data_IF_809391151791
#
_entry.id   IF_809391151791
#
_cell.length_a   1.000
_cell.length_b   1.000
_cell.length_c   1.000
_cell.angle_alpha   90.00
_cell.angle_beta   90.00
_cell.angle_gamma   90.00
#
_symmetry.space_group_name_H-M   'P 1'
#
loop_
_entity.id
_entity.type
_entity.pdbx_description
1 polymer ?
#
# COMPACT_ATOMS: atom_id res chain seq x y z
N UNK A 1 39.87 20.75 -19.79
CA UNK A 1 39.18 21.17 -21.14
C UNK A 1 39.14 22.49 -20.38
N UNK A 2 38.86 23.42 -21.95
CA UNK A 2 39.28 24.91 -21.93
C UNK A 2 37.86 25.51 -21.89
N UNK A 3 37.63 26.16 -21.17
CA UNK A 3 36.08 26.69 -21.32
C UNK A 3 36.31 27.65 -21.13
N UNK A 4 35.69 28.60 -22.60
CA UNK A 4 35.62 29.78 -23.08
C UNK A 4 34.43 30.17 -22.96
N UNK A 5 33.91 30.78 -21.97
CA UNK A 5 32.70 32.12 -21.86
C UNK A 5 32.99 32.79 -22.93
N UNK A 6 31.76 32.73 -23.92
CA UNK A 6 31.29 33.56 -25.35
C UNK A 6 30.35 34.81 -24.65
N UNK A 7 30.80 35.76 -25.22
CA UNK A 7 30.05 36.77 -25.60
C UNK A 7 29.24 37.21 -24.30
N UNK A 8 29.50 39.27 -24.42
CA UNK A 8 28.50 40.14 -23.30
C UNK A 8 29.61 41.41 -23.10
N UNK A 9 30.72 41.10 -22.63
CA UNK A 9 31.52 41.86 -21.66
C UNK A 9 32.32 42.93 -21.99
N UNK A 10 32.45 43.29 -23.57
CA UNK A 10 33.37 44.36 -23.97
C UNK A 10 33.09 45.84 -23.96
N UNK A 11 31.63 45.97 -23.60
CA UNK A 11 31.08 47.09 -23.51
C UNK A 11 31.24 48.02 -22.18
N UNK A 12 30.55 46.98 -21.33
CA UNK A 12 30.36 46.98 -19.66
C UNK A 12 32.27 47.89 -19.34
N UNK A 13 33.35 46.69 -19.77
CA UNK A 13 34.57 47.16 -19.56
C UNK A 13 35.02 48.50 -19.82
N UNK A 14 34.82 48.42 -21.24
CA UNK A 14 35.26 49.77 -21.66
C UNK A 14 34.75 51.46 -21.46
N UNK A 15 33.26 51.09 -21.44
CA UNK A 15 32.32 52.22 -20.40
C UNK A 15 32.65 52.46 -18.75
N UNK A 16 32.66 51.43 -17.91
CA UNK A 16 33.16 51.86 -16.70
C UNK A 16 34.20 52.01 -16.51
N UNK A 17 35.59 52.19 -17.67
CA UNK A 17 36.98 52.38 -17.31
C UNK A 17 36.88 53.69 -17.50
N UNK A 18 35.88 53.84 -18.77
CA UNK A 18 35.85 55.47 -19.15
C UNK A 18 35.61 56.36 -17.77
N UNK A 19 34.75 55.99 -17.43
CA UNK A 19 33.73 56.58 -15.97
C UNK A 19 34.89 56.72 -14.66
N UNK A 20 35.42 55.75 -14.75
CA UNK A 20 36.76 55.59 -13.61
C UNK A 20 37.92 56.84 -14.07
N UNK A 21 38.35 56.42 -15.19
CA UNK A 21 39.43 57.35 -15.71
C UNK A 21 38.80 58.49 -15.56
N UNK A 22 37.37 58.88 -15.61
CA UNK A 22 36.70 60.36 -15.35
C UNK A 22 36.75 60.45 -13.95
N UNK A 23 36.60 60.07 -13.09
CA UNK A 23 36.95 60.51 -11.64
C UNK A 23 38.05 60.75 -11.45
N UNK A 24 39.06 59.75 -11.60
CA UNK A 24 40.36 60.50 -11.71
C UNK A 24 40.29 61.88 -12.08
N UNK A 25 40.00 61.74 -13.07
CA UNK A 25 40.30 63.75 -13.65
C UNK A 25 39.53 64.61 -13.31
N UNK A 26 38.76 64.41 -12.25
CA UNK A 26 37.78 64.89 -11.25
C UNK A 26 38.71 65.08 -9.99
N UNK A 27 38.98 64.12 -9.79
CA UNK A 27 39.72 64.18 -8.69
C UNK A 27 41.44 64.80 -8.40
N UNK A 28 41.92 64.78 -9.49
CA UNK A 28 43.23 66.00 -9.91
C UNK A 28 42.98 66.73 -10.35
N UNK A 29 41.77 67.21 -10.51
CA UNK A 29 41.51 68.91 -11.33
C UNK A 29 41.11 69.07 -9.95
N UNK A 30 40.04 68.89 -8.64
CA UNK A 30 40.14 69.35 -7.74
C UNK A 30 41.15 69.03 -6.69
N UNK A 31 41.73 69.44 -6.59
CA UNK A 31 43.19 69.21 -5.67
C UNK A 31 43.19 69.56 -3.76
N UNK A 32 41.43 69.82 -3.94
CA UNK A 32 41.47 69.75 -2.53
C UNK A 32 40.13 69.11 -2.43
N UNK A 33 40.15 68.30 -1.65
CA UNK A 33 38.75 67.37 -1.66
C UNK A 33 39.07 66.31 0.10
N UNK A 34 38.86 67.29 1.18
CA UNK A 34 38.75 67.36 2.36
C UNK A 34 37.89 66.53 2.95
N UNK A 35 38.33 65.03 2.97
CA UNK A 35 36.67 64.25 3.23
C UNK A 35 37.11 64.58 4.95
N UNK A 36 36.33 65.62 5.30
CA UNK A 36 36.50 65.89 6.93
C UNK A 36 36.01 64.19 7.63
N UNK A 37 36.50 64.42 8.83
CA UNK A 37 36.43 62.96 9.42
C UNK A 37 34.90 62.93 10.73
N UNK A 38 34.13 62.50 10.49
CA UNK A 38 32.62 63.18 11.63
C UNK A 38 32.35 61.93 12.43
N UNK A 39 32.77 62.81 13.49
CA UNK A 39 31.72 62.02 14.50
C UNK A 39 30.11 62.01 14.60
N UNK A 40 29.57 61.99 13.68
CA UNK A 40 28.20 62.20 13.55
C UNK A 40 28.18 61.45 12.35
N UNK A 41 27.06 61.25 11.73
CA UNK A 41 26.44 60.34 10.72
C UNK A 41 26.06 61.63 9.44
N UNK A 42 26.71 62.74 9.36
CA UNK A 42 26.93 63.76 8.57
C UNK A 42 28.40 63.45 7.72
N UNK A 43 28.36 63.54 6.33
CA UNK A 43 29.76 64.15 5.98
C UNK A 43 29.96 65.19 4.98
N UNK A 44 30.59 65.98 4.99
CA UNK A 44 30.53 67.19 3.94
C UNK A 44 31.53 67.40 3.34
N UNK A 45 31.39 67.55 2.18
CA UNK A 45 32.17 67.89 0.85
C UNK A 45 32.50 69.01 0.48
N UNK A 46 33.43 69.61 1.37
CA UNK A 46 33.99 71.02 0.62
C UNK A 46 34.81 71.17 -0.74
N UNK A 47 34.78 72.08 -1.04
CA UNK A 47 35.43 72.38 -2.91
C UNK A 47 35.52 73.59 -2.95
N UNK A 48 37.06 74.33 -2.69
CA UNK A 48 37.09 75.49 -3.54
C UNK A 48 36.32 76.45 -4.17
N UNK A 49 35.67 76.14 -4.95
CA UNK A 49 34.47 76.89 -6.01
C UNK A 49 33.42 76.11 -5.42
N UNK A 50 32.19 76.82 -5.07
CA UNK A 50 30.53 76.51 -5.77
C UNK A 50 29.97 75.64 -6.81
N UNK A 51 30.88 75.96 -8.14
CA UNK A 51 31.02 75.43 -8.90
C UNK A 51 31.77 74.10 -9.00
N UNK A 52 32.93 73.61 -8.12
CA UNK A 52 33.68 72.44 -8.02
C UNK A 52 32.47 71.61 -7.18
N UNK A 53 31.33 72.21 -6.29
CA UNK A 53 31.43 71.87 -5.55
C UNK A 53 29.70 70.95 -5.60
N UNK A 54 29.31 71.79 -6.84
CA UNK A 54 27.93 70.95 -8.11
C UNK A 54 27.94 70.45 -8.94
N UNK A 55 29.33 70.25 -9.49
CA UNK A 55 30.16 69.35 -10.22
C UNK A 55 30.44 67.97 -9.59
N UNK A 56 31.04 67.98 -8.27
CA UNK A 56 30.76 66.68 -7.24
C UNK A 56 29.72 66.20 -7.01
N UNK A 57 28.52 66.66 -6.61
CA UNK A 57 27.24 66.50 -6.65
C UNK A 57 26.74 65.92 -7.58
N UNK A 58 26.64 66.05 -8.59
CA UNK A 58 25.93 65.67 -10.02
C UNK A 58 26.33 64.56 -10.60
N UNK A 59 28.06 64.35 -10.43
CA UNK A 59 28.92 63.29 -10.78
C UNK A 59 28.97 61.98 -10.15
N UNK A 60 28.67 62.61 -8.30
CA UNK A 60 28.11 61.44 -7.44
C UNK A 60 27.00 60.88 -7.72
N UNK A 61 25.86 61.43 -8.08
CA UNK A 61 24.31 61.30 -8.02
C UNK A 61 24.64 60.23 -9.45
N UNK A 62 25.27 60.99 -10.70
CA UNK A 62 25.38 60.06 -11.85
C UNK A 62 25.48 58.68 -11.66
N UNK A 63 26.62 58.68 -10.83
CA UNK A 63 27.36 57.31 -10.15
C UNK A 63 26.82 56.13 -9.49
N UNK A 64 25.87 57.08 -8.66
CA UNK A 64 24.78 56.61 -7.72
C UNK A 64 23.90 55.54 -8.68
N UNK A 65 22.66 56.29 -9.31
CA UNK A 65 22.39 55.63 -10.11
C UNK A 65 22.46 54.99 -11.02
N UNK A 66 24.09 54.85 -11.76
CA UNK A 66 24.72 53.56 -12.17
C UNK A 66 24.90 52.51 -10.63
N UNK A 67 25.31 52.56 -10.12
CA UNK A 67 25.34 51.45 -9.33
C UNK A 67 23.74 50.76 -8.79
N UNK A 68 22.87 51.75 -8.77
CA UNK A 68 21.54 51.52 -8.90
C UNK A 68 21.07 50.30 -9.78
N UNK A 69 21.47 50.88 -10.99
CA UNK A 69 20.38 50.05 -12.30
C UNK A 69 21.78 48.44 -12.34
N UNK A 70 22.56 48.59 -11.66
CA UNK A 70 23.77 47.36 -11.66
C UNK A 70 23.11 46.42 -10.96
N UNK A 71 22.63 46.75 -9.32
CA UNK A 71 21.99 46.03 -8.36
C UNK A 71 20.91 45.96 -8.79
N UNK A 72 19.83 46.35 -9.67
CA UNK A 72 18.74 46.04 -10.18
C UNK A 72 19.01 45.11 -11.29
N UNK A 73 19.55 45.26 -12.12
CA UNK A 73 20.21 44.21 -12.97
C UNK A 73 20.54 42.77 -12.15
N UNK A 74 21.32 42.92 -11.49
CA UNK A 74 22.05 41.45 -11.01
C UNK A 74 20.99 40.75 -9.36
N UNK A 75 20.05 41.93 -9.08
CA UNK A 75 19.19 41.18 -8.05
C UNK A 75 18.17 40.39 -9.17
N UNK A 76 18.10 40.72 -10.42
CA UNK A 76 17.07 40.00 -11.08
C UNK A 76 17.56 39.29 -12.16
N UNK A 77 18.67 38.31 -11.84
CA UNK A 77 19.35 37.92 -12.67
C UNK A 77 18.85 36.23 -13.37
N UNK A 78 17.53 35.99 -12.28
CA UNK A 78 16.77 34.83 -12.17
C UNK A 78 15.79 35.18 -13.50
N UNK A 79 15.32 36.32 -14.17
CA UNK A 79 14.37 36.08 -14.97
C UNK A 79 14.95 36.84 -16.09
N UNK A 80 15.03 36.84 -17.76
CA UNK A 80 15.75 36.53 -18.68
C UNK A 80 15.10 38.31 -19.35
N UNK A 81 16.44 38.65 -20.05
CA UNK A 81 16.00 39.62 -20.56
C UNK A 81 17.25 40.60 -21.02
N UNK A 82 17.72 40.60 -22.47
CA UNK A 82 18.78 42.01 -22.64
C UNK A 82 18.22 43.10 -22.85
N UNK A 83 16.79 43.56 -22.43
CA UNK A 83 16.32 44.76 -22.31
C UNK A 83 17.05 45.18 -21.07
N UNK A 84 17.42 44.86 -20.51
CA UNK A 84 18.07 45.09 -19.09
C UNK A 84 19.25 45.48 -19.21
N UNK A 85 20.37 45.14 -19.68
CA UNK A 85 21.26 45.43 -20.01
C UNK A 85 21.24 46.55 -20.54
N UNK A 86 20.35 46.60 -21.45
CA UNK A 86 19.95 48.16 -22.44
C UNK A 86 20.25 49.30 -21.86
N UNK A 87 19.32 48.94 -20.60
CA UNK A 87 18.73 50.13 -19.68
C UNK A 87 20.54 50.31 -18.45
N UNK A 88 20.95 49.55 -18.27
CA UNK A 88 21.80 49.76 -17.70
C UNK A 88 22.87 50.36 -18.84
N UNK A 89 23.39 50.19 -19.63
CA UNK A 89 23.78 50.81 -20.96
C UNK A 89 23.69 52.01 -21.06
N UNK A 90 22.40 52.52 -21.15
CA UNK A 90 22.12 54.04 -21.06
C UNK A 90 22.15 54.81 -19.89
N UNK A 91 21.68 54.17 -18.64
CA UNK A 91 22.14 55.05 -17.67
C UNK A 91 23.50 54.88 -17.50
N UNK A 92 24.60 54.38 -17.93
CA UNK A 92 26.12 54.88 -17.94
C UNK A 92 26.63 55.44 -18.99
N UNK A 93 25.79 55.76 -19.75
CA UNK A 93 25.90 56.43 -21.15
C UNK A 93 25.25 58.17 -20.79
N UNK A 94 24.26 58.08 -20.00
CA UNK A 94 24.04 59.28 -19.76
C UNK A 94 25.14 59.73 -18.27
N UNK A 95 24.87 58.88 -17.58
CA UNK A 95 26.29 59.88 -16.20
C UNK A 95 27.44 59.79 -17.13
N UNK A 96 28.34 58.94 -17.75
CA UNK A 96 29.22 59.57 -18.51
C UNK A 96 29.12 61.08 -19.13
N UNK A 97 27.70 61.15 -19.74
CA UNK A 97 27.69 62.22 -20.85
C UNK A 97 27.81 63.64 -19.39
N UNK A 98 26.92 63.66 -17.86
CA UNK A 98 27.00 64.28 -17.16
C UNK A 98 28.35 64.43 -16.40
N UNK A 99 29.28 63.48 -16.61
CA UNK A 99 30.46 63.69 -15.87
C UNK A 99 31.29 64.34 -16.97
N UNK A 100 31.01 64.47 -18.05
CA UNK A 100 31.98 65.62 -19.33
C UNK A 100 31.66 66.45 -18.59
N UNK A 101 29.95 67.33 -18.92
CA UNK A 101 29.49 68.32 -18.36
C UNK A 101 30.07 69.45 -17.23
N UNK A 102 30.61 68.52 -16.35
CA UNK A 102 30.46 68.70 -14.80
C UNK A 102 32.14 68.84 -14.81
N UNK A 103 33.03 68.12 -16.35
CA UNK A 103 34.42 68.50 -16.05
C UNK A 103 34.46 69.96 -16.90
N UNK A 104 33.59 70.46 -17.63
CA UNK A 104 34.05 71.74 -18.26
C UNK A 104 33.40 72.53 -17.66
N UNK A 105 32.51 72.09 -16.49
CA UNK A 105 32.10 73.68 -15.34
C UNK A 105 33.49 73.89 -14.47
N UNK A 106 33.73 72.61 -13.92
CA UNK A 106 35.13 72.80 -13.16
C UNK A 106 36.01 73.54 -13.61
N UNK A 107 36.69 73.15 -14.83
CA UNK A 107 37.77 73.72 -16.15
C UNK A 107 37.51 75.22 -16.00
N UNK A 108 36.14 75.99 -16.35
CA UNK A 108 35.63 76.96 -16.65
C UNK A 108 36.00 78.10 -15.57
N UNK A 109 35.52 76.98 -13.99
CA UNK A 109 35.67 77.83 -12.85
C UNK A 109 36.85 78.32 -12.35
N UNK A 110 38.20 77.01 -12.65
CA UNK A 110 39.07 77.09 -12.13
C UNK A 110 40.24 78.44 -13.18
N UNK A 111 39.63 78.30 -14.37
CA UNK A 111 40.01 79.31 -15.69
C UNK A 111 39.55 81.14 -14.71
N UNK A 112 38.66 81.27 -14.53
CA UNK A 112 37.94 82.14 -13.24
C UNK A 112 39.00 82.59 -12.38
N UNK A 113 39.03 81.30 -11.58
CA UNK A 113 40.02 81.91 -10.51
C UNK A 113 41.06 82.02 -10.53
N UNK A 114 41.84 81.56 -11.47
CA UNK A 114 43.34 81.65 -11.93
C UNK A 114 43.39 83.09 -12.34
N UNK A 115 42.31 83.51 -13.10
CA UNK A 115 42.64 84.90 -13.92
C UNK A 115 42.27 85.91 -12.21
N UNK A 116 41.41 85.77 -11.32
CA UNK A 116 41.44 86.44 -10.15
C UNK A 116 42.78 86.34 -8.86
N UNK A 117 43.74 85.35 -9.07
CA UNK A 117 44.51 85.18 -8.14
C UNK A 117 45.93 86.09 -9.45
N UNK A 118 45.73 85.70 -10.49
CA UNK A 118 46.98 86.27 -11.20
C UNK A 118 46.53 87.78 -11.38
N UNK A 119 45.71 88.19 -11.23
CA UNK A 119 45.15 89.87 -11.10
C UNK A 119 45.64 90.75 -9.45
N UNK A 120 46.49 89.66 -8.50
CA UNK A 120 46.05 89.87 -7.03
C UNK A 120 47.50 90.28 -6.45
N UNK A 121 48.61 90.56 -7.24
CA UNK A 121 49.83 90.20 -7.35
C UNK A 121 50.46 91.63 -7.39
N UNK A 122 50.59 93.06 -6.98
CA UNK A 122 50.96 94.43 -7.58
C UNK A 122 51.23 95.31 -6.41
N UNK A 123 51.83 94.84 -5.31
CA UNK A 123 52.46 95.50 -3.94
C UNK A 123 54.06 95.59 -3.62
N UNK A 124 54.84 96.69 -4.35
CA UNK A 124 55.38 97.41 -3.49
C UNK A 124 56.82 96.50 -3.02
N UNK A 125 57.52 96.28 -3.69
CA UNK A 125 59.28 95.69 -2.47
C UNK A 125 59.59 97.24 -1.89
N UNK A 126 59.47 97.30 -0.39
CA UNK A 126 59.81 98.11 0.01
C UNK A 126 61.40 97.84 0.45
N UNK A 127 62.53 98.05 -0.16
CA UNK A 127 63.69 98.21 0.01
C UNK A 127 64.35 98.85 0.85
N UNK A 128 64.25 97.94 1.82
CA UNK A 128 65.60 98.16 3.01
C UNK A 128 66.69 97.42 3.16
N UNK A 129 67.71 98.41 3.40
CA UNK A 129 69.17 97.78 3.01
C UNK A 129 69.75 97.12 4.26
N UNK A 130 69.20 95.47 3.81
CA UNK A 130 69.82 94.64 5.03
C UNK A 130 71.13 94.14 4.23
N UNK A 131 72.58 94.41 4.94
CA UNK A 131 73.41 93.87 4.14
C UNK A 131 73.66 92.56 3.44
N UNK A 132 74.41 92.49 2.62
CA UNK A 132 74.14 90.98 1.46
C UNK A 132 74.96 89.76 2.58
N UNK A 133 75.83 90.19 3.47
CA UNK A 133 76.74 89.25 4.38
C UNK A 133 75.63 88.66 5.22
N UNK A 134 74.64 89.48 5.96
CA UNK A 134 73.73 89.29 6.76
C UNK A 134 72.90 88.12 6.04
N UNK A 135 72.12 88.88 5.00
CA UNK A 135 71.04 88.13 4.27
C UNK A 135 71.49 86.61 4.11
N UNK A 136 72.85 86.46 3.27
CA UNK A 136 73.49 85.30 3.26
C UNK A 136 73.44 84.26 4.61
N UNK A 137 73.98 84.81 5.46
CA UNK A 137 74.30 83.88 6.82
C UNK A 137 72.53 83.51 7.39
N UNK A 138 71.74 84.63 7.45
CA UNK A 138 70.15 84.20 7.70
C UNK A 138 69.70 83.03 6.88
N UNK A 139 70.32 83.06 5.70
CA UNK A 139 69.73 82.25 4.50
C UNK A 139 70.27 80.90 5.23
N UNK A 140 71.51 80.79 5.33
CA UNK A 140 72.05 79.71 5.67
C UNK A 140 71.45 78.56 7.06
N UNK A 141 71.20 80.01 8.05
CA UNK A 141 70.98 79.62 9.45
C UNK A 141 69.27 79.13 9.09
N UNK A 142 68.49 79.61 8.17
CA UNK A 142 66.97 79.13 7.94
C UNK A 142 67.19 77.70 7.17
N UNK A 143 68.55 77.60 6.17
CA UNK A 143 68.48 76.40 5.61
C UNK A 143 68.97 74.86 6.36
N UNK A 144 69.93 75.15 7.34
CA UNK A 144 70.50 74.64 7.97
C UNK A 144 69.02 74.04 9.36
N UNK A 145 68.47 75.04 9.60
CA UNK A 145 66.94 74.67 10.14
C UNK A 145 65.91 73.75 9.51
N UNK A 146 65.44 74.16 8.43
CA UNK A 146 64.87 73.63 7.00
C UNK A 146 65.88 71.79 6.95
N UNK A 147 67.04 71.54 7.34
CA UNK A 147 67.85 70.30 6.92
C UNK A 147 67.07 69.90 8.15
N UNK A 148 67.26 69.98 9.51
CA UNK A 148 67.38 69.79 10.86
C UNK A 148 65.42 69.18 10.97
N UNK A 149 64.66 70.17 10.57
CA UNK A 149 63.22 69.60 10.21
C UNK A 149 63.09 68.49 8.94
N UNK A 150 63.56 68.82 8.35
CA UNK A 150 62.98 67.48 7.40
C UNK A 150 63.88 65.88 7.74
N UNK A 151 65.04 66.00 8.49
CA UNK A 151 65.49 64.81 9.01
C UNK A 151 64.80 64.53 10.66
N UNK A 152 64.18 65.48 11.13
CA UNK A 152 63.35 64.59 11.69
C UNK A 152 61.68 64.59 11.57
N UNK A 153 61.49 65.06 10.13
CA UNK A 153 59.81 64.50 9.44
C UNK A 153 59.97 63.02 9.01
N UNK A 154 61.52 62.80 8.46
CA UNK A 154 61.69 61.50 7.84
C UNK A 154 61.91 60.32 9.06
N UNK A 155 62.37 60.74 10.29
CA UNK A 155 62.37 59.40 11.18
C UNK A 155 60.92 59.43 11.49
N UNK A 156 60.19 60.43 11.82
CA UNK A 156 58.66 60.21 12.25
C UNK A 156 58.10 58.98 11.15
N UNK A 157 58.38 59.71 9.91
CA UNK A 157 58.06 58.56 9.22
C UNK A 157 58.02 57.11 8.72
N UNK A 158 59.79 57.24 8.66
CA UNK A 158 60.13 55.79 9.68
C UNK A 158 59.61 55.15 10.33
N UNK A 159 59.60 55.70 11.57
CA UNK A 159 58.72 54.92 12.66
C UNK A 159 57.08 55.28 12.23
N UNK A 160 56.74 55.54 11.08
CA UNK A 160 55.09 55.28 11.25
C UNK A 160 55.30 54.27 10.19
N UNK A 161 56.06 54.06 9.22
CA UNK A 161 55.73 53.11 8.25
C UNK A 161 56.40 51.57 9.06
N UNK A 162 57.46 51.85 9.80
CA UNK A 162 57.66 50.34 10.88
C UNK A 162 56.44 50.42 11.38
N UNK A 163 55.74 50.72 11.59
CA UNK A 163 54.19 50.55 12.35
C UNK A 163 53.34 50.28 11.53
N UNK A 164 53.39 50.47 10.38
CA UNK A 164 52.60 49.79 9.35
C UNK A 164 52.93 49.20 8.67
N UNK A 165 53.90 48.52 8.60
CA UNK A 165 55.04 46.93 8.51
C UNK A 165 54.35 46.16 9.62
N UNK A 166 54.53 46.60 10.60
CA UNK A 166 54.26 45.25 11.82
C UNK A 166 52.94 45.43 11.84
N UNK A 167 52.01 45.94 11.52
CA UNK A 167 50.68 45.95 11.30
C UNK A 167 50.12 44.84 10.32
N UNK A 168 50.59 45.11 9.12
CA UNK A 168 50.63 44.46 7.83
C UNK A 168 50.82 42.87 8.56
N UNK A 169 52.02 42.66 9.17
CA UNK A 169 52.81 41.52 9.92
C UNK A 169 51.61 40.27 10.28
N UNK A 170 50.82 41.30 11.70
CA UNK A 170 50.23 41.20 12.37
C UNK A 170 48.63 40.26 11.66
N UNK A 171 48.22 41.32 10.38
CA UNK A 171 47.02 40.65 9.85
C UNK A 171 47.52 39.47 8.45
N UNK A 172 48.50 39.86 8.31
CA UNK A 172 48.97 38.41 7.58
C UNK A 172 48.71 37.21 8.00
N UNK A 173 49.17 37.17 9.64
CA UNK A 173 49.53 36.30 10.33
C UNK A 173 47.79 35.47 10.86
N UNK A 174 47.33 36.67 11.01
CA UNK A 174 46.07 36.80 11.33
C UNK A 174 44.92 35.79 10.19
N UNK A 175 45.45 36.50 9.22
CA UNK A 175 44.81 35.65 7.50
C UNK A 175 45.01 34.30 7.60
N UNK A 176 46.33 34.23 8.03
CA UNK A 176 47.27 32.63 7.81
C UNK A 176 45.85 31.39 8.75
N UNK A 177 46.06 32.14 9.68
CA UNK A 177 45.60 31.28 11.14
C UNK A 177 44.11 31.58 10.99
N UNK A 178 43.28 32.51 10.12
CA UNK A 178 42.11 31.81 9.43
C UNK A 178 41.92 31.22 8.36
N UNK A 179 42.49 31.18 7.51
CA UNK A 179 42.52 29.72 6.30
C UNK A 179 43.27 28.80 6.65
N UNK A 180 43.85 28.69 7.67
CA UNK A 180 44.02 27.38 8.45
C UNK A 180 43.02 26.65 8.48
N UNK A 181 42.20 27.34 9.49
CA UNK A 181 40.99 26.84 10.25
C UNK A 181 39.93 26.87 9.43
N UNK A 182 39.87 27.56 8.47
CA UNK A 182 38.35 27.36 7.27
C UNK A 182 39.23 25.71 6.58
N UNK A 183 40.07 25.78 6.47
CA UNK A 183 40.47 24.05 5.67
C UNK A 183 40.11 23.00 6.75
N UNK A 184 40.92 23.26 7.94
CA UNK A 184 40.20 22.28 9.32
C UNK A 184 39.23 22.06 9.03
N UNK A 185 37.77 23.23 9.15
CA UNK A 185 36.54 22.75 9.00
C UNK A 185 36.04 22.18 7.76
N UNK A 186 36.50 22.30 6.42
CA UNK A 186 36.16 22.09 4.89
C UNK A 186 36.57 20.94 5.15
N UNK A 187 37.70 20.39 5.91
CA UNK A 187 38.18 19.04 5.97
C UNK A 187 37.14 17.83 6.81
N UNK A 188 37.06 18.29 8.12
CA UNK A 188 35.81 17.57 8.68
C UNK A 188 34.54 17.84 7.76
N UNK A 189 34.03 18.60 7.35
CA UNK A 189 32.62 18.94 7.27
C UNK A 189 33.23 17.93 5.62
N UNK A 190 33.81 17.69 4.58
CA UNK A 190 34.51 16.98 3.56
C UNK A 190 34.05 14.88 4.09
N UNK A 191 34.60 15.12 5.78
CA UNK A 191 34.61 13.88 6.09
C UNK A 191 33.50 12.99 6.59
N UNK A 192 32.61 14.29 7.14
CA UNK A 192 30.59 13.93 7.31
C UNK A 192 30.02 14.18 6.70
N UNK A 193 29.95 14.49 5.45
CA UNK A 193 29.31 14.11 4.02
C UNK A 193 29.52 13.14 3.22
N UNK A 194 30.77 12.88 3.56
CA UNK A 194 30.86 11.45 3.15
C UNK A 194 30.49 10.62 3.83
N UNK A 195 30.27 10.52 5.52
CA UNK A 195 29.97 9.39 6.06
C UNK A 195 28.76 9.68 5.90
N UNK A 196 27.84 10.55 6.27
CA UNK A 196 26.25 10.70 5.60
C UNK A 196 25.92 9.69 4.34
N UNK A 197 26.52 10.18 3.44
CA UNK A 197 26.21 9.13 1.87
C UNK A 197 26.61 8.14 2.34
N UNK A 198 27.64 7.35 2.50
CA UNK A 198 27.34 5.64 3.53
C UNK A 198 26.37 5.92 4.19
N UNK A 199 25.96 5.83 5.19
CA UNK A 199 25.32 5.86 5.86
C UNK A 199 23.66 5.37 5.22
N UNK A 200 23.26 6.57 4.13
CA UNK A 200 22.41 6.75 3.56
C UNK A 200 22.15 5.55 2.49
N UNK A 201 23.28 5.36 1.73
CA UNK A 201 23.20 4.19 0.74
C UNK A 201 23.14 2.54 1.94
N UNK A 202 23.39 2.91 2.95
CA UNK A 202 23.72 1.61 3.71
C UNK A 202 22.07 1.67 4.06
N UNK A 203 20.87 2.17 4.61
CA UNK A 203 20.19 2.53 5.06
C UNK A 203 19.49 2.03 3.64
N UNK A 204 19.63 2.59 2.34
CA UNK A 204 18.45 2.37 1.24
C UNK A 204 18.48 0.71 1.06
N UNK A 205 19.65 0.18 1.03
CA UNK A 205 20.27 -1.07 0.94
C UNK A 205 19.05 -2.07 1.70
N UNK A 206 19.32 -1.41 3.07
CA UNK A 206 18.37 -2.29 4.14
C UNK A 206 16.63 -1.95 3.92
N UNK A 207 16.50 -1.08 3.53
CA UNK A 207 15.15 -0.72 3.13
C UNK A 207 15.08 -1.86 1.57
N UNK A 208 15.39 -1.71 0.56
CA UNK A 208 15.64 -2.65 -0.35
C UNK A 208 15.46 -4.11 0.10
N UNK A 209 16.18 -4.52 0.83
CA UNK A 209 15.97 -5.93 1.26
C UNK A 209 14.80 -6.34 2.32
N UNK A 210 14.25 -5.18 2.80
CA UNK A 210 12.91 -5.34 3.97
C UNK A 210 11.94 -5.70 3.17
N UNK A 211 11.96 -4.67 1.86
CA UNK A 211 10.91 -4.69 0.89
C UNK A 211 10.85 -6.24 -0.06
N UNK A 212 11.77 -6.38 -0.49
CA UNK A 212 11.93 -7.78 -0.51
C UNK A 212 11.35 -8.91 -0.10
N UNK A 213 12.00 -9.29 1.41
CA UNK A 213 11.10 -9.61 2.34
C UNK A 213 9.46 -9.29 2.53
N UNK A 214 9.20 -8.43 2.72
CA UNK A 214 7.59 -7.96 2.67
C UNK A 214 7.20 -8.73 1.66
N UNK A 215 7.51 -8.55 0.28
CA UNK A 215 6.75 -9.28 -1.32
C UNK A 215 7.29 -10.61 -1.07
N UNK A 216 8.11 -11.42 -0.72
CA UNK A 216 8.49 -12.97 -0.64
C UNK A 216 7.41 -13.14 0.50
N UNK A 217 6.86 -12.66 1.58
CA UNK A 217 5.72 -12.96 2.79
C UNK A 217 4.48 -12.36 1.92
N UNK A 218 4.18 -11.56 1.00
CA UNK A 218 2.97 -11.24 0.60
C UNK A 218 2.46 -12.32 -0.57
N UNK A 219 3.32 -13.17 -0.99
CA UNK A 219 3.44 -14.11 -2.33
C UNK A 219 2.89 -14.91 -1.22
N UNK A 220 3.85 -15.66 -0.37
CA UNK A 220 3.55 -17.22 0.99
C UNK A 220 2.06 -16.66 1.55
N UNK A 221 1.98 -15.67 1.99
CA UNK A 221 0.45 -15.29 1.95
C UNK A 221 -0.97 -15.29 1.30
N UNK A 222 -0.47 -15.16 0.01
CA UNK A 222 -1.52 -15.57 -1.10
C UNK A 222 -1.57 -17.27 -1.62
N UNK A 223 -0.41 -17.72 -1.30
CA UNK A 223 -0.70 -19.32 -1.63
C UNK A 223 -1.04 -19.68 -0.44
N UNK A 224 -1.24 -19.49 0.81
CA UNK A 224 -2.17 -19.79 2.00
C UNK A 224 -3.14 -19.71 1.94
N UNK A 225 -3.84 -18.40 1.26
CA UNK A 225 -5.33 -18.23 1.23
C UNK A 225 -5.44 -18.71 0.01
N UNK A 226 -5.44 -19.64 -0.75
CA UNK A 226 -5.45 -19.97 -2.17
C UNK A 226 -5.77 -21.66 -1.65
N UNK A 227 -4.89 -22.27 -0.90
CA UNK A 227 -4.85 -23.82 -0.36
C UNK A 227 -5.93 -23.35 0.88
N UNK A 228 -6.23 -22.43 1.62
CA UNK A 228 -7.14 -22.44 2.87
C UNK A 228 -8.77 -22.39 1.83
N UNK A 229 -8.84 -21.74 0.47
CA UNK A 229 -10.17 -21.74 -0.25
C UNK A 229 -10.32 -22.88 -1.10
N UNK A 230 -9.37 -23.72 -1.01
CA UNK A 230 -9.80 -24.95 -1.84
C UNK A 230 -9.95 -25.95 -0.75
N UNK A 231 -9.26 -26.00 0.63
CA UNK A 231 -9.67 -27.18 2.38
C UNK A 231 -10.99 -26.76 2.04
N UNK A 232 -11.93 -25.48 2.32
CA UNK A 232 -13.35 -24.88 2.68
C UNK A 232 -13.71 -25.54 0.97
N UNK A 233 -13.80 -25.58 -0.10
CA UNK A 233 -14.00 -26.41 -0.60
C UNK A 233 -14.59 -27.81 -1.14
N UNK A 234 -13.15 -28.40 -0.29
CA UNK A 234 -13.54 -29.89 -0.37
C UNK A 234 -14.06 -30.15 1.08
N UNK A 235 -14.13 -29.34 1.75
CA UNK A 235 -14.88 -29.60 3.61
C UNK A 235 -15.98 -29.52 3.19
N UNK A 236 -16.98 -28.89 2.35
CA UNK A 236 -18.08 -28.38 1.88
C UNK A 236 -18.83 -29.33 0.90
N UNK A 237 -17.34 -30.10 0.30
CA UNK A 237 -18.32 -31.08 -0.53
C UNK A 237 -18.39 -32.46 0.70
N UNK A 238 -17.46 -32.51 0.99
CA UNK A 238 -17.44 -34.04 2.11
C UNK A 238 -18.46 -33.52 3.07
N UNK A 239 -18.97 -32.20 3.48
CA UNK A 239 -20.15 -32.38 3.93
C UNK A 239 -21.27 -32.35 3.40
N UNK A 240 -21.67 -32.41 2.43
CA UNK A 240 -22.93 -32.24 1.14
C UNK A 240 -22.74 -33.60 1.40
N UNK A 241 -21.49 -34.48 1.10
CA UNK A 241 -21.73 -35.89 0.58
C UNK A 241 -22.06 -36.75 2.19
N UNK A 242 -21.30 -36.13 2.95
CA UNK A 242 -22.16 -36.81 4.46
C UNK A 242 -23.76 -36.67 5.11
N UNK A 243 -24.19 -35.36 4.51
CA UNK A 243 -25.89 -34.79 4.39
C UNK A 243 -26.71 -36.25 3.49
N UNK A 244 -26.17 -36.66 2.50
CA UNK A 244 -26.38 -37.04 1.30
C UNK A 244 -26.78 -38.53 2.15
N UNK A 245 -25.64 -39.12 2.44
CA UNK A 245 -25.37 -40.63 2.68
C UNK A 245 -26.45 -40.72 4.15
N UNK A 246 -26.57 -39.53 5.08
CA UNK A 246 -27.25 -39.58 6.33
C UNK A 246 -29.06 -39.50 5.91
N UNK A 247 -29.70 -38.94 5.16
CA UNK A 247 -30.45 -38.80 4.19
C UNK A 247 -30.85 -39.90 3.38
N UNK A 248 -30.37 -40.99 2.64
CA UNK A 248 -30.45 -42.12 2.15
C UNK A 248 -30.29 -43.23 3.21
N UNK A 249 -29.26 -43.70 4.62
CA UNK A 249 -29.44 -44.12 5.62
C UNK A 249 -30.52 -44.23 6.13
N UNK A 250 -31.44 -42.95 6.68
CA UNK A 250 -32.88 -42.56 7.23
C UNK A 250 -33.93 -43.72 6.35
N UNK A 251 -33.79 -43.66 4.74
CA UNK A 251 -34.94 -44.12 3.82
C UNK A 251 -34.62 -45.73 4.31
N UNK A 252 -33.59 -45.67 4.00
CA UNK A 252 -33.23 -47.10 4.13
C UNK A 252 -33.24 -47.61 5.67
N UNK A 253 -33.71 -47.36 6.98
CA UNK A 253 -33.97 -47.52 8.04
C UNK A 253 -35.47 -47.84 8.04
N UNK A 254 -36.13 -46.75 7.25
CA UNK A 254 -37.60 -46.64 7.11
C UNK A 254 -37.87 -47.97 6.60
N UNK A 255 -38.02 -48.28 5.58
CA UNK A 255 -38.07 -48.96 4.60
C UNK A 255 -37.87 -50.43 5.35
N UNK A 256 -36.49 -50.74 6.17
CA UNK A 256 -36.61 -52.10 6.60
C UNK A 256 -37.70 -52.27 7.76
N UNK A 257 -37.93 -51.24 8.83
CA UNK A 257 -39.29 -50.76 9.62
C UNK A 257 -40.37 -51.28 8.78
N UNK A 258 -40.60 -50.76 7.37
CA UNK A 258 -42.08 -51.32 7.02
C UNK A 258 -42.06 -52.83 6.86
N UNK A 259 -40.73 -53.39 5.84
CA UNK A 259 -40.35 -54.64 5.41
C UNK A 259 -40.60 -56.07 7.01
N UNK A 260 -40.27 -55.48 8.14
CA UNK A 260 -40.12 -56.48 9.19
C UNK A 260 -41.90 -56.34 9.78
N UNK A 261 -42.13 -55.11 9.70
CA UNK A 261 -44.08 -55.39 10.07
C UNK A 261 -44.22 -55.77 8.90
N UNK A 262 -44.35 -55.93 7.75
CA UNK A 262 -44.87 -57.12 6.55
C UNK A 262 -44.64 -58.01 6.74
N UNK A 263 -43.23 -58.70 7.43
CA UNK A 263 -42.47 -60.46 7.40
C UNK A 263 -43.92 -60.49 9.25
N UNK A 264 -43.80 -59.71 9.93
CA UNK A 264 -44.40 -60.22 11.01
C UNK A 264 -46.02 -60.34 11.08
N UNK A 265 -46.61 -59.35 10.25
CA UNK A 265 -48.30 -59.52 9.39
C UNK A 265 -48.37 -60.63 8.85
N UNK A 266 -47.08 -61.65 7.90
CA UNK A 266 -47.19 -62.39 7.02
C UNK A 266 -46.97 -63.81 7.86
N UNK A 267 -46.21 -63.45 8.57
CA UNK A 267 -45.51 -64.78 9.66
C UNK A 267 -47.24 -65.17 10.41
N UNK A 268 -47.61 -63.95 11.12
CA UNK A 268 -49.14 -64.20 11.83
C UNK A 268 -50.19 -64.73 11.02
N UNK A 269 -50.37 -64.57 9.75
CA UNK A 269 -50.95 -64.78 8.92
C UNK A 269 -51.15 -66.55 8.72
N UNK A 270 -49.83 -66.72 8.21
CA UNK A 270 -49.51 -67.96 8.20
C UNK A 270 -49.64 -68.76 9.63
N UNK A 271 -49.12 -68.37 10.58
CA UNK A 271 -49.56 -69.36 12.01
C UNK A 271 -51.05 -69.30 12.26
N UNK A 272 -52.25 -68.79 11.57
CA UNK A 272 -53.31 -68.73 11.76
C UNK A 272 -53.87 -69.17 11.05
N UNK A 273 -53.54 -69.05 9.72
CA UNK A 273 -53.85 -70.37 8.74
C UNK A 273 -53.54 -71.62 9.29
N UNK A 274 -52.97 -72.01 9.45
CA UNK A 274 -51.34 -73.22 10.18
C UNK A 274 -52.83 -73.66 11.29
N UNK A 275 -53.12 -72.83 12.24
CA UNK A 275 -54.02 -73.21 13.29
C UNK A 275 -55.55 -73.62 13.02
N UNK A 276 -55.44 -72.91 11.93
CA UNK A 276 -57.16 -73.44 11.02
C UNK A 276 -57.26 -74.48 10.38
N UNK A 277 -56.34 -74.92 9.62
CA UNK A 277 -56.06 -76.23 9.12
C UNK A 277 -55.42 -77.39 9.95
N UNK A 278 -55.14 -77.45 11.09
CA UNK A 278 -54.81 -78.21 12.57
C UNK A 278 -56.30 -78.37 13.09
N UNK A 279 -57.18 -77.11 13.20
CA UNK A 279 -58.51 -77.27 13.69
C UNK A 279 -59.25 -78.14 12.52
N UNK A 280 -59.73 -78.11 11.06
CA UNK A 280 -59.85 -79.20 10.55
C UNK A 280 -59.11 -79.99 10.29
N UNK A 281 -58.05 -80.42 10.82
CA UNK A 281 -57.70 -81.81 10.22
C UNK A 281 -58.18 -83.14 11.43
N UNK A 282 -57.94 -81.99 12.96
CA UNK A 282 -58.88 -82.69 13.65
C UNK A 282 -60.03 -83.04 13.92
N UNK A 283 -61.09 -82.03 13.51
CA UNK A 283 -62.74 -82.09 13.12
C UNK A 283 -62.64 -83.19 12.24
N UNK A 284 -61.69 -83.93 10.97
CA UNK A 284 -61.94 -84.83 10.44
C UNK A 284 -61.54 -85.88 10.50
N UNK A 285 -60.37 -85.96 11.74
CA UNK A 285 -59.97 -87.31 12.47
C UNK A 285 -61.03 -87.62 13.75
N UNK A 286 -61.46 -86.55 14.43
CA UNK A 286 -62.87 -87.26 14.92
C UNK A 286 -63.96 -87.74 14.22
N UNK A 287 -64.39 -87.15 12.77
CA UNK A 287 -65.23 -88.01 12.04
C UNK A 287 -64.97 -89.02 11.48
N UNK A 288 -64.01 -89.36 11.23
CA UNK A 288 -62.94 -90.75 10.56
C UNK A 288 -63.09 -92.11 11.83
N UNK A 289 -62.67 -91.08 13.28
CA UNK A 289 -63.09 -92.00 14.34
C UNK A 289 -64.62 -92.74 14.42
N UNK A 290 -65.61 -91.30 14.36
CA UNK A 290 -67.29 -92.03 14.30
C UNK A 290 -67.16 -92.51 13.43
N UNK A 291 -66.62 -92.64 12.29
CA UNK A 291 -66.61 -93.72 11.35
C UNK A 291 -66.60 -94.99 10.81
N UNK A 292 -65.56 -94.78 11.61
CA UNK A 292 -64.83 -96.28 11.92
C UNK A 292 -65.60 -97.16 13.12
N UNK A 293 -66.06 -96.41 14.32
CA UNK A 293 -66.85 -96.97 15.13
C UNK A 293 -67.99 -97.68 14.66
N UNK A 294 -69.19 -96.59 13.61
CA UNK A 294 -70.57 -97.39 12.79
C UNK A 294 -69.71 -98.13 12.32
N UNK A 295 -68.80 -98.06 11.61
CA UNK A 295 -68.37 -99.28 11.09
C UNK A 295 -68.45 -100.53 11.62
N UNK A 296 -67.01 -100.61 12.91
CA UNK A 296 -67.15 -101.48 14.38
C UNK A 296 -68.61 -102.42 14.77
N UNK A 297 -69.53 -101.16 14.81
CA UNK A 297 -70.77 -101.77 15.59
C UNK A 297 -71.78 -102.25 14.14
N UNK A 298 -71.81 -101.61 13.24
CA UNK A 298 -72.96 -102.51 11.84
C UNK A 298 -71.68 -104.07 11.40
N UNK A 299 -70.80 -104.59 11.40
CA UNK A 299 -69.87 -105.37 11.46
C UNK A 299 -70.13 -106.09 12.63
N UNK A 300 -70.35 -106.06 14.11
CA UNK A 300 -70.79 -106.85 15.14
C UNK A 300 -72.59 -106.84 14.37
N UNK A 301 -72.93 -106.16 14.07
CA UNK A 301 -74.32 -106.60 13.87
C UNK A 301 -74.62 -107.56 12.50
N UNK A 302 -73.47 -107.41 11.88
CA UNK A 302 -73.62 -108.51 10.47
C UNK A 302 -73.35 -109.88 11.14
N UNK A 303 -72.27 -109.99 12.09
CA UNK A 303 -71.48 -110.85 12.27
C UNK A 303 -72.75 -111.84 13.50
N UNK A 304 -73.71 -110.91 14.11
CA UNK A 304 -74.69 -111.23 14.51
C UNK A 304 -75.61 -112.27 13.58
N UNK A 305 -76.17 -110.93 12.83
CA UNK A 305 -77.06 -111.73 11.61
C UNK A 305 -76.69 -112.93 11.12
N UNK A 306 -75.10 -113.20 10.31
CA UNK A 306 -74.87 -114.23 10.12
C UNK A 306 -74.83 -115.45 11.03
N UNK A 307 -74.56 -115.26 12.50
CA UNK A 307 -75.07 -116.01 13.60
C UNK A 307 -76.30 -116.35 14.09
N UNK A 308 -77.13 -115.69 13.27
CA UNK A 308 -78.66 -115.96 13.30
C UNK A 308 -78.88 -116.72 12.08
N UNK A 309 -78.45 -116.68 10.86
CA UNK A 309 -78.68 -117.15 9.33
C UNK A 309 -78.01 -118.69 9.97
N UNK A 310 -76.97 -118.95 10.62
CA UNK A 310 -76.14 -120.32 10.90
C UNK A 310 -77.10 -121.12 11.53
N UNK A 311 -77.46 -120.44 12.42
CA UNK A 311 -78.97 -121.09 13.65
C UNK A 311 -79.88 -121.73 12.77
N UNK A 312 -80.47 -120.63 12.00
CA UNK A 312 -81.69 -120.93 11.31
C UNK A 312 -81.29 -122.15 10.41
N UNK A 313 -80.05 -121.90 9.51
CA UNK A 313 -79.53 -122.87 8.90
C UNK A 313 -79.39 -124.28 9.58
N UNK A 314 -78.56 -124.42 10.56
CA UNK A 314 -78.39 -126.18 11.37
C UNK A 314 -80.09 -125.97 12.35
N UNK A 315 -80.88 -125.14 12.32
CA UNK A 315 -82.68 -125.64 12.27
C UNK A 315 -83.13 -126.01 11.01
N UNK A 316 -82.72 -125.94 10.45
CA UNK A 316 -83.74 -126.27 9.00
C UNK A 316 -82.43 -127.37 8.52
N UNK A 317 -81.13 -127.75 8.49
CA UNK A 317 -81.02 -128.66 8.55
C UNK A 317 -81.57 -129.97 9.62
N UNK A 318 -81.75 -129.71 10.68
CA UNK A 318 -82.60 -130.54 11.58
C UNK A 318 -83.74 -130.72 11.67
N UNK A 319 -84.52 -130.33 10.44
CA UNK A 319 -86.05 -130.11 10.05
C UNK A 319 -86.07 -130.38 8.29
N UNK A 320 -85.13 -130.26 7.71
CA UNK A 320 -85.21 -130.85 6.32
C UNK A 320 -84.29 -132.34 5.96
N UNK A 321 -84.48 -132.79 7.03
CA UNK A 321 -84.71 -134.53 6.33
C UNK A 321 -85.61 -135.15 5.97
N UNK A 322 -87.02 -134.22 5.98
CA UNK A 322 -88.52 -134.63 5.50
C UNK A 322 -88.41 -133.30 4.49
N UNK A 323 -89.06 -133.69 3.14
CA UNK A 323 -89.50 -132.32 1.99
C UNK A 323 -88.79 -131.81 1.63
N UNK A 324 -88.36 -131.62 -0.09
CA UNK A 324 -89.02 -131.69 -1.07
C UNK A 324 -89.78 -130.73 -1.99
N UNK A 325 -89.10 -130.06 -2.69
CA UNK A 325 -89.33 -129.41 -3.99
C UNK A 325 -90.69 -128.34 -4.41
N UNK A 326 -89.99 -127.65 -5.21
CA UNK A 326 -90.65 -126.71 -6.06
C UNK A 326 -91.46 -125.81 -5.84
N UNK A 327 -91.74 -124.55 -6.42
CA UNK A 327 -91.39 -124.14 -7.52
C UNK A 327 -91.75 -122.47 -7.79
N UNK A 328 -90.95 -121.95 -9.05
CA UNK A 328 -90.93 -120.66 -9.37
C UNK A 328 -92.22 -119.44 -10.00
N UNK A 329 -91.85 -118.39 -9.85
CA UNK A 329 -92.27 -117.53 -10.84
C UNK A 329 -92.30 -115.43 -10.61
N UNK A 330 -92.38 -115.19 -11.69
CA UNK A 330 -91.76 -114.14 -12.44
C UNK A 330 -92.17 -112.52 -12.47
N UNK A 331 -90.97 -112.21 -13.02
CA UNK A 331 -91.20 -110.52 -14.34
C UNK A 331 -90.08 -109.65 -12.66
N UNK A 332 -90.05 -108.68 -13.13
CA UNK A 332 -89.89 -107.72 -14.15
C UNK A 332 -88.67 -106.71 -13.88
N UNK A 333 -87.36 -106.82 -14.66
CA UNK A 333 -86.58 -106.31 -15.80
C UNK A 333 -87.47 -104.61 -16.31
N UNK A 334 -86.09 -103.77 -15.77
CA UNK A 334 -85.77 -102.95 -16.84
C UNK A 334 -84.20 -102.33 -16.78
N UNK A 335 -83.65 -102.38 -17.98
CA UNK A 335 -82.31 -102.20 -18.47
C UNK A 335 -82.83 -100.57 -19.06
N UNK A 336 -81.25 -99.44 -18.84
CA UNK A 336 -80.65 -99.05 -19.81
C UNK A 336 -79.29 -98.70 -19.35
N UNK A 337 -78.64 -98.48 -20.54
CA UNK A 337 -76.87 -97.58 -20.73
C UNK A 337 -76.91 -96.70 -20.85
N UNK A 338 -75.83 -96.02 -21.81
CA UNK A 338 -75.03 -95.05 -22.10
C UNK A 338 -73.72 -94.39 -21.76
N UNK A 339 -72.63 -94.73 -21.80
CA UNK A 339 -71.88 -94.07 -22.48
C UNK A 339 -71.08 -92.39 -22.30
N UNK A 340 -70.29 -92.55 -22.22
CA UNK A 340 -69.29 -91.47 -23.02
C UNK A 340 -69.37 -89.79 -22.98
N UNK A 341 -68.55 -88.85 -22.42
CA UNK A 341 -67.77 -88.28 -22.76
C UNK A 341 -66.61 -87.91 -22.17
N UNK A 342 -65.16 -87.34 -23.49
CA UNK A 342 -64.00 -87.54 -23.09
C UNK A 342 -64.13 -85.96 -23.92
N UNK A 343 -62.62 -85.04 -23.65
CA UNK A 343 -61.81 -83.88 -24.07
C UNK A 343 -62.19 -82.90 -24.02
N UNK A 344 -61.89 -81.65 -23.54
CA UNK A 344 -60.12 -81.72 -23.43
C UNK A 344 -59.97 -80.57 -21.93
N UNK A 345 -58.73 -80.15 -22.37
CA UNK A 345 -57.31 -79.79 -22.48
C UNK A 345 -56.38 -79.93 -21.51
N UNK A 346 -54.67 -79.76 -22.19
CA UNK A 346 -53.80 -79.29 -21.50
C UNK A 346 -52.58 -78.28 -21.78
N UNK A 347 -52.10 -77.40 -21.15
CA UNK A 347 -51.55 -76.48 -20.86
C UNK A 347 -51.77 -75.41 -22.56
N UNK A 348 -50.59 -74.07 -22.37
CA UNK A 348 -49.88 -73.67 -21.19
C UNK A 348 -49.70 -72.00 -21.33
N UNK A 349 -48.94 -71.57 -20.52
CA UNK A 349 -48.37 -69.89 -20.10
C UNK A 349 -47.77 -69.32 -21.78
N UNK A 350 -47.76 -68.37 -22.33
CA UNK A 350 -46.97 -67.66 -22.99
C UNK A 350 -45.91 -66.64 -21.89
N UNK A 351 -45.06 -66.19 -21.54
CA UNK A 351 -43.45 -65.85 -21.32
C UNK A 351 -43.28 -65.42 -22.92
N UNK A 352 -43.32 -64.39 -23.14
CA UNK A 352 -42.14 -63.73 -24.64
C UNK A 352 -41.80 -62.19 -24.06
N UNK A 353 -40.83 -62.10 -23.32
CA UNK A 353 -40.19 -60.75 -23.35
C UNK A 353 -39.63 -60.05 -24.79
N UNK A 354 -39.83 -58.80 -25.10
CA UNK A 354 -39.07 -57.97 -25.95
C UNK A 354 -39.05 -56.61 -25.86
N UNK A 355 -37.64 -56.01 -26.21
CA UNK A 355 -37.84 -54.63 -25.72
C UNK A 355 -37.89 -53.99 -26.98
N UNK A 356 -38.52 -52.50 -26.55
CA UNK A 356 -38.64 -51.58 -27.65
C UNK A 356 -38.65 -49.67 -26.75
N UNK A 357 -37.64 -49.53 -26.67
CA UNK A 357 -37.88 -47.91 -26.32
C UNK A 357 -38.98 -46.92 -26.98
N UNK A 358 -38.82 -45.48 -26.25
CA UNK A 358 -38.94 -44.06 -27.07
C UNK A 358 -41.22 -44.04 -26.75
N UNK A 359 -41.58 -42.67 -26.12
CA UNK A 359 -40.81 -41.80 -25.98
C UNK A 359 -41.84 -40.74 -25.47
N UNK A 360 -41.73 -39.54 -24.91
CA UNK A 360 -42.27 -38.59 -23.91
C UNK A 360 -42.98 -37.70 -24.73
N UNK A 361 -43.96 -37.18 -23.29
CA UNK A 361 -45.21 -36.27 -24.20
C UNK A 361 -45.39 -35.95 -22.70
N UNK A 362 -45.05 -34.40 -22.29
CA UNK A 362 -45.10 -33.86 -20.88
C UNK A 362 -45.64 -33.01 -20.69
N UNK A 363 -47.07 -32.74 -19.84
CA UNK A 363 -47.57 -31.51 -19.08
C UNK A 363 -47.52 -30.97 -17.26
N UNK A 364 -46.71 -29.63 -17.59
CA UNK A 364 -46.64 -29.20 -16.35
C UNK A 364 -47.78 -28.30 -15.75
N UNK A 365 -48.26 -28.53 -14.44
CA UNK A 365 -49.08 -27.91 -13.51
C UNK A 365 -48.21 -27.30 -12.10
N UNK A 366 -47.93 -26.56 -12.24
CA UNK A 366 -47.66 -25.16 -10.88
C UNK A 366 -49.09 -24.51 -10.60
N UNK A 367 -49.45 -23.68 -10.01
CA UNK A 367 -48.45 -23.00 -8.67
C UNK A 367 -49.53 -22.93 -7.10
N UNK A 368 -49.34 -23.13 -6.25
CA UNK A 368 -49.54 -22.52 -5.10
C UNK A 368 -48.40 -23.14 -4.36
N UNK A 369 -48.04 -21.78 -3.07
CA UNK A 369 -48.20 -20.53 -2.32
C UNK A 369 -47.77 -20.54 -1.61
N UNK A 370 -46.50 -19.20 -1.17
CA UNK A 370 -45.62 -19.00 -0.09
C UNK A 370 -46.46 -19.31 1.22
N UNK A 371 -45.56 -19.92 2.20
CA UNK A 371 -45.61 -19.55 3.83
C UNK A 371 -44.35 -19.61 4.23
N UNK A 372 -43.78 -18.39 4.41
CA UNK A 372 -42.65 -17.90 4.89
C UNK A 372 -42.97 -18.51 6.70
N UNK A 373 -41.89 -19.16 7.32
CA UNK A 373 -41.38 -19.52 8.16
C UNK A 373 -40.59 -19.02 9.23
N UNK A 374 -40.21 -18.03 9.71
CA UNK A 374 -39.46 -17.01 10.59
C UNK A 374 -38.95 -18.20 11.63
N UNK A 375 -37.80 -18.13 11.88
CA UNK A 375 -37.75 -18.75 12.85
C UNK A 375 -37.44 -18.86 13.84
N UNK A 376 -37.62 -19.05 15.13
CA UNK A 376 -37.42 -18.19 16.29
C UNK A 376 -36.88 -18.56 17.36
N UNK A 377 -35.51 -18.64 17.37
CA UNK A 377 -34.50 -19.18 18.27
C UNK A 377 -33.40 -17.94 18.79
N UNK A 378 -33.58 -16.73 19.06
CA UNK A 378 -32.43 -16.25 20.06
C UNK A 378 -32.96 -16.42 21.05
N UNK A 379 -31.65 -17.37 22.31
CA UNK A 379 -31.79 -17.96 23.14
C UNK A 379 -30.40 -17.40 23.90
N UNK A 380 -30.03 -16.20 24.11
CA UNK A 380 -29.05 -15.68 24.83
C UNK A 380 -28.95 -16.86 25.88
N UNK A 381 -27.68 -17.54 26.75
CA UNK A 381 -27.61 -18.30 27.62
C UNK A 381 -26.10 -17.88 28.52
N UNK A 382 -26.18 -16.56 28.89
CA UNK A 382 -24.92 -16.38 30.47
C UNK A 382 -23.91 -17.11 30.83
N UNK A 383 -22.75 -16.31 30.35
CA UNK A 383 -21.69 -16.57 30.36
C UNK A 383 -21.49 -16.42 31.95
N UNK A 384 -20.53 -17.22 32.50
CA UNK A 384 -20.55 -17.19 33.94
C UNK A 384 -19.38 -18.44 34.25
N UNK A 385 -18.05 -17.81 34.37
CA UNK A 385 -16.85 -17.80 35.83
C UNK A 385 -15.86 -16.73 35.37
N UNK A 386 -15.54 -15.85 36.91
CA UNK A 386 -14.65 -14.95 36.75
C UNK A 386 -13.26 -16.14 37.62
N UNK A 387 -12.50 -15.76 37.71
CA UNK A 387 -11.67 -15.96 39.25
C UNK A 387 -9.83 -15.99 38.58
N UNK A 388 -9.30 -14.64 38.93
CA UNK A 388 -8.00 -14.17 39.42
C UNK A 388 -6.26 -14.80 38.67
N UNK A 389 -5.22 -14.67 38.46
CA UNK A 389 -4.61 -13.41 39.76
C UNK A 389 -3.59 -12.70 39.03
N UNK A 390 -2.71 -11.39 39.64
CA UNK A 390 -1.32 -11.09 40.11
C UNK A 390 -0.33 -10.90 38.68
N UNK A 391 0.37 -10.15 38.66
CA UNK A 391 0.83 -9.04 37.75
C UNK A 391 2.01 -8.89 37.01
N UNK A 392 2.34 -8.50 35.89
CA UNK A 392 3.04 -8.15 35.32
C UNK A 392 4.18 -7.28 36.05
N UNK A 393 5.33 -8.13 36.60
CA UNK A 393 6.64 -6.87 36.81
C UNK A 393 7.70 -6.52 35.97
N UNK A 394 8.26 -5.33 35.70
CA UNK A 394 8.83 -4.62 34.86
C UNK A 394 9.99 -5.33 35.36
N UNK A 395 10.79 -5.98 34.64
CA UNK A 395 12.50 -5.85 34.28
C UNK A 395 13.12 -5.83 32.92
N UNK A 396 14.32 -5.48 32.18
CA UNK A 396 14.88 -5.65 30.84
C UNK A 396 16.10 -5.42 31.11
N UNK A 397 16.69 -6.77 31.77
CA UNK A 397 18.03 -6.40 32.09
C UNK A 397 19.11 -7.04 30.58
N UNK A 398 19.38 -6.05 29.95
CA UNK A 398 20.17 -6.14 29.25
C UNK A 398 22.16 -6.84 30.03
N UNK A 399 22.23 -7.98 29.35
CA UNK A 399 23.60 -8.49 29.92
C UNK A 399 24.81 -7.36 29.13
N UNK A 400 25.60 -6.66 29.40
CA UNK A 400 27.03 -5.84 28.73
C UNK A 400 27.96 -7.01 28.84
N UNK A 401 28.37 -7.38 27.78
CA UNK A 401 29.62 -8.28 27.85
C UNK A 401 31.13 -7.77 27.59
N UNK A 402 31.98 -8.33 28.03
CA UNK A 402 33.78 -7.54 28.71
C UNK A 402 34.29 -8.27 27.95
#
# INVERSE_FOLDING_TARGET
MLFLYPYGVPLCYHVYSRLLSRLDLLLSLTSVLDIGTPQKKEYFLCAETPSAARAWVSTLHAAQLVLQAHKEAVNSLGDNGPAKLGTVATVVAVANATAIEATKEVEAAMKISLRAALGSTTNKLNKGQLDDLTIMMETLRVKDDELHQLLQDIRARDSTINEIADKLQETAEAAETAASAANSIDEERRFLLSELERLKQDHEKQVEVSLLRLRESEEKAKLLVEERDHLLTERDSALQEAQMWRSELGKARGNAVILEAAVVRAEEKARVSAADADLRVKEAVSRLESAIKEKEDLLALVDTLQSQIKRQETSTIQVCEESSELCSTTSKHVEDNVDKACVSDTDPIPVAENIVELEDEGVDIRTIGDTEWSNPHSSEVSDAREVTTEPEENSLDIPVDT
#
